data_IF_184731014280
#
_entry.id   IF_184731014280
#
_cell.length_a   1.000
_cell.length_b   1.000
_cell.length_c   1.000
_cell.angle_alpha   90.00
_cell.angle_beta   90.00
_cell.angle_gamma   90.00
#
_symmetry.space_group_name_H-M   'P 1'
#
loop_
_entity.id
_entity.type
_entity.pdbx_description
1 polymer ?
#
# COMPACT_ATOMS: atom_id res chain seq x y z
N UNK A 1 -9.90 -6.43 -43.71
CA UNK A 1 -9.02 -7.06 -42.66
C UNK A 1 -8.20 -8.04 -43.09
N UNK A 2 -7.20 -9.18 -43.32
CA UNK A 2 -7.06 -10.21 -43.23
C UNK A 2 -7.06 -11.04 -41.85
N UNK A 3 -6.99 -12.10 -42.20
CA UNK A 3 -6.68 -13.25 -40.72
C UNK A 3 -5.73 -12.83 -40.19
N UNK A 4 -4.69 -12.20 -40.38
CA UNK A 4 -3.52 -11.92 -39.69
C UNK A 4 -3.68 -10.56 -39.14
N UNK A 5 -4.54 -9.88 -39.47
CA UNK A 5 -5.11 -8.76 -38.75
C UNK A 5 -5.70 -9.18 -37.34
N UNK A 6 -6.32 -9.96 -37.73
CA UNK A 6 -7.05 -10.20 -36.70
C UNK A 6 -6.24 -10.99 -35.41
N UNK A 7 -5.01 -11.75 -35.92
CA UNK A 7 -4.71 -12.57 -35.30
C UNK A 7 -3.57 -11.95 -34.30
N UNK A 8 -2.94 -10.18 -34.80
CA UNK A 8 -2.04 -9.73 -34.45
C UNK A 8 -3.29 -8.98 -33.43
N UNK A 9 -4.35 -8.32 -33.54
CA UNK A 9 -4.95 -7.81 -32.53
C UNK A 9 -5.18 -8.53 -31.20
N UNK A 10 -5.42 -9.93 -31.65
CA UNK A 10 -6.17 -10.74 -30.62
C UNK A 10 -4.77 -11.28 -29.51
N UNK A 11 -3.05 -10.71 -29.93
CA UNK A 11 -1.70 -10.99 -29.81
C UNK A 11 -1.85 -9.75 -28.89
N UNK A 12 -1.96 -8.67 -29.75
CA UNK A 12 -1.98 -7.50 -29.02
C UNK A 12 -2.97 -7.27 -27.65
N UNK A 13 -4.24 -7.59 -28.15
CA UNK A 13 -5.32 -7.45 -26.61
C UNK A 13 -4.85 -8.48 -25.27
N UNK A 14 -4.21 -9.80 -25.68
CA UNK A 14 -3.47 -10.33 -24.89
C UNK A 14 -2.86 -10.13 -24.08
N UNK A 15 -1.63 -9.26 -24.26
CA UNK A 15 -0.77 -9.13 -23.88
C UNK A 15 -1.27 -7.62 -23.30
N UNK A 16 -1.66 -6.89 -23.61
CA UNK A 16 -2.59 -5.74 -22.90
C UNK A 16 -3.22 -5.98 -21.80
N UNK A 17 -3.93 -7.04 -21.63
CA UNK A 17 -4.54 -7.95 -20.59
C UNK A 17 -3.57 -8.61 -19.31
N UNK A 18 -2.07 -9.05 -19.70
CA UNK A 18 -1.43 -9.53 -19.32
C UNK A 18 -0.68 -8.85 -18.57
N UNK A 19 -0.47 -7.67 -19.34
CA UNK A 19 0.21 -6.64 -18.40
C UNK A 19 -0.44 -5.76 -17.43
N UNK A 20 -1.72 -5.28 -17.74
CA UNK A 20 -2.66 -5.03 -16.68
C UNK A 20 -2.68 -5.60 -15.58
N UNK A 21 -3.17 -6.85 -15.78
CA UNK A 21 -3.17 -8.31 -14.77
C UNK A 21 -1.94 -8.09 -13.80
N UNK A 22 -0.75 -7.55 -14.76
CA UNK A 22 0.46 -7.60 -13.68
C UNK A 22 0.81 -6.70 -12.90
N UNK A 23 -0.06 -5.45 -12.98
CA UNK A 23 0.39 -4.12 -12.53
C UNK A 23 -0.74 -4.08 -11.52
N UNK A 24 -2.00 -4.51 -11.71
CA UNK A 24 -3.41 -4.53 -10.28
C UNK A 24 -2.40 -5.60 -9.76
N UNK A 25 -1.75 -6.93 -9.51
CA UNK A 25 -1.04 -7.67 -8.73
C UNK A 25 -0.20 -6.81 -8.11
N UNK A 26 0.69 -6.29 -8.39
CA UNK A 26 1.61 -5.65 -7.90
C UNK A 26 0.83 -4.57 -7.51
N UNK A 27 0.42 -3.75 -7.78
CA UNK A 27 -0.50 -2.33 -6.51
C UNK A 27 -1.43 -3.27 -5.67
N UNK A 28 -1.77 -4.29 -5.56
CA UNK A 28 -2.83 -4.73 -4.64
C UNK A 28 -1.68 -5.47 -3.49
N UNK A 29 -0.87 -5.88 -4.03
CA UNK A 29 0.55 -6.55 -3.68
C UNK A 29 1.36 -5.49 -2.53
N UNK A 30 1.48 -4.17 -2.99
CA UNK A 30 1.98 -3.14 -2.39
C UNK A 30 1.23 -2.63 -1.38
N UNK A 31 -0.23 -2.47 -1.85
CA UNK A 31 -0.95 -2.13 -0.76
C UNK A 31 -1.60 -2.94 0.52
N UNK A 32 -1.48 -4.24 0.33
CA UNK A 32 -1.49 -5.27 1.62
C UNK A 32 -0.14 -5.45 2.13
N UNK A 33 1.18 -5.07 1.39
CA UNK A 33 2.06 -4.92 2.40
C UNK A 33 2.63 -3.32 2.98
N UNK A 34 2.10 -2.43 2.50
CA UNK A 34 1.89 -1.03 3.40
C UNK A 34 0.78 -1.33 4.44
N UNK A 35 -0.34 -1.87 4.46
CA UNK A 35 -1.61 -2.24 5.11
C UNK A 35 -1.27 -2.73 6.78
N UNK A 36 -0.35 -3.70 6.21
CA UNK A 36 0.46 -4.68 6.91
C UNK A 36 1.29 -4.10 8.44
N UNK A 37 2.30 -3.52 7.55
CA UNK A 37 3.31 -1.89 8.24
C UNK A 37 2.34 -1.67 8.91
N UNK A 38 1.42 -0.49 8.60
CA UNK A 38 0.72 0.19 9.24
C UNK A 38 -0.16 -0.39 10.71
N UNK A 39 -0.70 -1.15 10.74
CA UNK A 39 -1.13 -2.35 11.62
C UNK A 39 -0.32 -2.43 12.68
N UNK A 40 0.77 -3.25 12.15
CA UNK A 40 2.26 -3.22 13.20
C UNK A 40 2.36 -2.07 13.83
N UNK A 41 2.79 -0.82 13.45
CA UNK A 41 3.24 0.25 13.75
C UNK A 41 2.07 0.96 14.80
N UNK A 42 0.89 0.90 14.23
CA UNK A 42 -0.09 1.42 15.05
C UNK A 42 -0.30 0.41 16.07
N UNK A 43 -0.26 -1.12 16.31
CA UNK A 43 0.06 -2.05 17.74
C UNK A 43 1.29 -1.63 18.30
N UNK A 44 2.55 -1.19 17.96
CA UNK A 44 3.73 -0.66 18.25
C UNK A 44 3.34 0.84 19.24
N UNK A 45 2.99 1.91 18.57
CA UNK A 45 2.52 3.03 19.07
C UNK A 45 1.47 3.01 20.21
N UNK A 46 0.41 1.66 20.07
CA UNK A 46 -0.64 1.65 20.71
C UNK A 46 0.19 1.12 22.68
N UNK A 47 1.32 0.11 22.34
CA UNK A 47 2.04 -0.56 23.60
C UNK A 47 2.47 0.90 23.79
N UNK A 48 3.74 1.68 23.55
CA UNK A 48 4.36 2.91 23.67
C UNK A 48 3.14 3.62 24.70
N UNK A 49 2.41 4.44 23.74
CA UNK A 49 1.46 4.70 24.74
C UNK A 49 0.76 4.30 25.86
N UNK A 50 0.60 3.38 25.90
CA UNK A 50 -0.17 2.40 27.17
C UNK A 50 1.04 2.27 28.39
N UNK A 51 2.12 1.55 27.83
CA UNK A 51 3.03 1.98 28.41
C UNK A 51 3.55 3.31 29.27
N UNK A 52 3.46 4.63 28.94
CA UNK A 52 3.63 6.14 28.98
C UNK A 52 2.74 6.66 29.95
N UNK A 53 1.61 6.03 30.10
CA UNK A 53 0.35 6.30 30.35
C UNK A 53 0.28 5.37 31.57
N UNK A 54 1.15 4.15 32.15
CA UNK A 54 1.43 3.62 33.09
C UNK A 54 2.79 4.17 33.89
N UNK A 55 2.92 5.29 33.50
CA UNK A 55 4.27 5.79 34.52
C UNK A 55 5.76 5.66 33.84
N UNK A 56 5.82 5.00 32.49
CA UNK A 56 7.09 4.98 31.97
C UNK A 56 7.57 6.11 31.53
N UNK A 57 8.61 6.49 31.92
CA UNK A 57 9.17 8.03 31.42
C UNK A 57 10.16 7.75 30.25
N UNK A 58 10.55 8.73 29.50
CA UNK A 58 11.15 8.84 28.37
C UNK A 58 10.84 8.54 26.55
N UNK A 59 9.65 7.78 26.78
CA UNK A 59 8.56 7.27 25.78
C UNK A 59 8.53 8.21 24.52
N UNK A 60 8.24 9.17 24.79
CA UNK A 60 8.02 10.43 23.89
C UNK A 60 8.94 10.72 22.85
N UNK A 61 9.84 10.52 22.56
CA UNK A 61 10.55 10.00 21.19
C UNK A 61 10.24 9.09 20.51
N UNK A 62 9.91 8.14 21.13
CA UNK A 62 9.39 6.51 20.25
C UNK A 62 8.24 7.10 20.15
N UNK A 63 7.26 6.99 20.95
CA UNK A 63 5.72 7.92 20.38
C UNK A 63 6.15 9.33 19.41
N UNK A 64 6.79 9.86 18.67
CA UNK A 64 7.14 10.59 17.75
C UNK A 64 6.97 10.00 17.13
N UNK A 65 8.32 9.60 16.98
CA UNK A 65 8.48 8.33 15.92
C UNK A 65 7.68 7.53 15.37
N UNK A 66 6.78 6.96 15.90
CA UNK A 66 5.85 5.75 15.71
C UNK A 66 4.45 6.58 15.23
N UNK A 67 4.50 7.68 15.64
CA UNK A 67 3.31 8.51 14.73
C UNK A 67 3.47 9.04 13.79
N UNK A 68 4.92 9.37 13.30
CA UNK A 68 5.55 9.82 11.98
C UNK A 68 5.44 9.19 10.87
N UNK A 69 6.14 7.81 11.51
CA UNK A 69 5.65 5.97 10.72
C UNK A 69 4.69 5.91 10.05
N UNK A 70 3.67 6.24 10.81
CA UNK A 70 1.94 5.83 10.92
C UNK A 70 1.71 6.50 9.96
N UNK A 71 1.85 7.95 9.79
CA UNK A 71 1.45 8.90 8.81
C UNK A 71 1.97 8.66 7.54
N UNK A 72 2.98 8.44 7.51
CA UNK A 72 3.72 8.17 6.33
C UNK A 72 3.26 6.79 5.60
N UNK A 73 3.08 5.71 6.34
CA UNK A 73 2.51 4.69 5.97
C UNK A 73 1.18 5.42 5.65
N UNK A 74 -0.01 6.01 5.99
CA UNK A 74 -1.29 6.37 6.08
C UNK A 74 -1.19 7.14 4.78
N UNK A 75 -0.24 7.65 4.54
CA UNK A 75 -0.34 8.84 3.22
C UNK A 75 0.23 8.12 1.88
N UNK A 76 1.27 7.13 2.24
CA UNK A 76 1.43 6.13 1.40
C UNK A 76 -0.14 5.34 0.69
N UNK A 77 -0.53 4.93 1.92
CA UNK A 77 -1.68 3.36 1.37
C UNK A 77 -2.54 4.46 0.89
N UNK A 78 -3.35 6.06 1.32
CA UNK A 78 -4.03 6.64 0.46
C UNK A 78 -4.03 7.27 -0.73
N UNK A 79 -2.40 7.36 -1.28
CA UNK A 79 -1.82 7.67 -2.40
C UNK A 79 -2.27 6.43 -3.35
N UNK A 80 -1.70 5.13 -2.94
CA UNK A 80 -2.17 3.52 -3.53
C UNK A 80 -3.63 3.47 -3.95
N UNK A 81 -4.38 4.02 -3.14
CA UNK A 81 -6.00 4.19 -2.77
C UNK A 81 -6.57 5.09 -4.44
N UNK A 82 -5.71 6.23 -4.38
CA UNK A 82 -6.46 7.54 -5.12
C UNK A 82 -5.71 7.14 -6.57
N UNK A 83 -4.60 5.85 -6.81
CA UNK A 83 -4.64 5.33 -8.10
C UNK A 83 -5.21 4.36 -8.68
N UNK A 84 -6.15 3.82 -7.91
CA UNK A 84 -7.24 2.88 -7.99
C UNK A 84 -8.39 3.45 -8.85
N UNK A 85 -8.78 4.83 -7.95
CA UNK A 85 -9.81 5.45 -8.50
C UNK A 85 -10.29 5.80 -9.90
N UNK A 86 -10.73 5.39 -10.63
CA UNK A 86 -11.07 6.05 -12.17
C UNK A 86 -11.60 7.16 -12.01
N UNK A 87 -10.39 7.61 -12.83
CA UNK A 87 -10.53 9.31 -13.51
C UNK A 87 -12.32 9.46 -13.72
#
# INVERSE_FOLDING_TARGET
MGLMDKARDAAKKGADMAQRGVEEAKTTGEKAMVKRKATAVAAELGDAVYRQRNGEAGLEPEVDRLVDELRSLRAELERLHAEDAPA
#
